data_IF_215981877377
#
_entry.id   IF_215981877377
#
_cell.length_a   1.000
_cell.length_b   1.000
_cell.length_c   1.000
_cell.angle_alpha   90.00
_cell.angle_beta   90.00
_cell.angle_gamma   90.00
#
_symmetry.space_group_name_H-M   'P 1'
#
loop_
_entity.id
_entity.type
_entity.pdbx_description
1 polymer ?
#
# COMPACT_ATOMS: atom_id res chain seq x y z
N UNK A 1 -11.93 5.69 14.43
CA UNK A 1 -11.91 5.83 12.82
C UNK A 1 -10.87 6.71 12.26
N UNK A 2 -9.74 6.06 11.67
CA UNK A 2 -8.69 7.26 10.87
C UNK A 2 -9.30 8.42 10.24
N UNK A 3 -9.25 9.42 10.75
CA UNK A 3 -9.64 10.86 9.90
C UNK A 3 -8.78 10.70 8.51
N UNK A 4 -9.47 10.38 7.66
CA UNK A 4 -8.94 10.13 6.22
C UNK A 4 -8.93 11.49 5.32
N UNK A 5 -9.97 12.42 6.10
CA UNK A 5 -10.05 13.94 5.71
C UNK A 5 -8.45 14.83 5.73
N UNK A 6 -8.45 14.69 7.01
CA UNK A 6 -7.45 15.01 7.37
C UNK A 6 -5.40 14.69 7.18
N UNK A 7 -6.10 13.23 6.79
CA UNK A 7 -4.57 12.83 5.93
C UNK A 7 -4.52 13.10 5.12
N UNK A 8 -5.67 13.29 3.76
CA UNK A 8 -5.61 13.58 2.71
C UNK A 8 -5.03 14.76 3.10
N UNK A 9 -5.83 15.63 3.45
CA UNK A 9 -5.59 17.66 3.63
C UNK A 9 -3.48 17.67 3.66
N UNK A 10 -3.25 16.95 4.89
CA UNK A 10 -2.13 16.74 4.80
C UNK A 10 -0.79 16.02 3.66
N UNK A 11 -1.23 14.98 3.46
CA UNK A 11 -0.90 14.27 2.25
C UNK A 11 -0.23 14.95 1.22
N UNK A 12 -1.76 15.74 0.41
CA UNK A 12 -1.39 17.10 -0.71
C UNK A 12 -0.88 17.52 -0.72
N UNK A 13 -0.74 18.54 0.37
CA UNK A 13 0.62 19.49 1.15
C UNK A 13 2.41 19.49 0.27
N UNK A 14 2.30 18.08 0.22
CA UNK A 14 3.87 17.06 -0.05
C UNK A 14 3.99 17.17 -1.61
N UNK A 15 5.25 17.79 -1.68
CA UNK A 15 5.54 17.73 -3.47
C UNK A 15 5.75 15.95 -3.72
N UNK A 16 5.35 15.78 -5.31
CA UNK A 16 5.08 14.47 -5.65
C UNK A 16 5.99 13.48 -5.17
N UNK A 17 7.35 13.77 -5.61
CA UNK A 17 7.94 12.90 -4.91
C UNK A 17 8.36 12.32 -3.58
N UNK A 18 7.53 13.30 -2.79
CA UNK A 18 7.84 13.34 -0.99
C UNK A 18 6.48 11.71 -0.63
N UNK A 19 5.49 12.56 -1.50
CA UNK A 19 4.29 11.22 -1.79
C UNK A 19 4.63 10.03 -2.47
N UNK A 20 5.18 9.64 -3.26
CA UNK A 20 5.46 8.62 -3.80
C UNK A 20 6.39 8.07 -2.67
N UNK A 21 7.67 8.26 -1.95
CA UNK A 21 8.34 8.07 -0.78
C UNK A 21 7.14 7.28 0.22
N UNK A 22 6.23 8.21 0.89
CA UNK A 22 5.47 7.99 1.45
C UNK A 22 4.69 6.50 1.18
N UNK A 23 4.25 6.63 -0.04
CA UNK A 23 3.97 5.15 -0.22
C UNK A 23 5.13 4.17 -0.67
N UNK A 24 6.30 4.32 -0.95
CA UNK A 24 7.01 3.59 -0.80
C UNK A 24 7.22 2.72 0.49
N UNK A 25 7.36 3.86 1.44
CA UNK A 25 7.43 3.84 2.85
C UNK A 25 6.29 2.50 3.33
N UNK A 26 5.14 2.76 3.11
CA UNK A 26 4.16 1.86 3.49
C UNK A 26 4.57 0.44 2.33
N UNK A 27 5.07 0.41 1.13
CA UNK A 27 5.16 -1.08 1.29
C UNK A 27 6.29 -1.72 1.88
N UNK A 28 7.57 -0.96 2.33
CA UNK A 28 8.26 -1.60 3.06
C UNK A 28 7.96 -1.78 4.41
N UNK A 29 6.90 -1.04 5.05
CA UNK A 29 5.94 -1.42 6.52
C UNK A 29 5.21 -2.74 6.59
N UNK A 30 4.31 -3.26 4.85
CA UNK A 30 4.15 -3.75 4.62
C UNK A 30 4.62 -5.39 4.36
N UNK A 31 5.60 -5.45 3.50
CA UNK A 31 6.80 -6.44 3.35
C UNK A 31 7.36 -6.80 4.67
N UNK A 32 7.91 -5.97 5.72
CA UNK A 32 8.61 -6.33 6.76
C UNK A 32 7.33 -6.69 7.92
N UNK A 33 6.06 -6.42 8.24
CA UNK A 33 5.09 -7.38 9.01
C UNK A 33 4.23 -7.85 8.54
N UNK A 34 4.50 -8.14 7.21
CA UNK A 34 3.57 -9.21 6.40
C UNK A 34 3.74 -10.85 7.23
N UNK A 35 4.85 -10.90 7.36
CA UNK A 35 5.44 -12.38 8.21
C UNK A 35 5.11 -12.89 9.55
N UNK A 36 4.58 -11.55 10.47
CA UNK A 36 3.98 -11.62 11.86
C UNK A 36 2.59 -11.66 11.66
N UNK A 37 1.58 -12.91 11.97
CA UNK A 37 0.42 -12.66 12.21
C UNK A 37 -0.11 -12.00 13.22
N UNK A 38 0.45 -11.43 13.88
CA UNK A 38 -0.21 -10.51 15.06
C UNK A 38 -0.22 -9.16 14.39
N UNK A 39 0.34 -9.03 13.45
CA UNK A 39 0.52 -7.68 12.91
C UNK A 39 -0.97 -7.53 11.50
N UNK A 40 -2.03 -8.19 11.73
CA UNK A 40 -2.79 -8.19 10.95
C UNK A 40 -3.74 -7.64 10.53
N UNK A 41 -4.02 -6.13 11.65
CA UNK A 41 -4.87 -5.00 11.86
C UNK A 41 -3.96 -4.04 11.03
N UNK A 42 -2.96 -4.12 11.04
CA UNK A 42 -1.90 -2.93 10.96
C UNK A 42 -1.81 -2.88 9.42
N UNK A 43 -1.60 -4.20 8.80
CA UNK A 43 -1.66 -4.42 7.37
C UNK A 43 -2.57 -4.21 6.65
N UNK A 44 -3.76 -4.46 7.28
CA UNK A 44 -5.01 -3.82 6.49
C UNK A 44 -4.91 -2.39 6.30
N UNK A 45 -4.96 -1.71 7.57
CA UNK A 45 -5.10 -0.24 7.85
C UNK A 45 -3.76 0.63 6.53
N UNK A 46 -2.51 -0.51 6.31
CA UNK A 46 -1.93 -0.03 5.39
C UNK A 46 -2.12 -0.06 4.18
N UNK A 47 -2.47 -1.53 3.59
CA UNK A 47 -3.17 -1.61 2.35
C UNK A 47 -4.32 -0.65 2.31
N UNK A 48 -4.89 -0.45 3.00
CA UNK A 48 -6.29 0.83 3.06
C UNK A 48 -5.71 2.40 2.08
N UNK A 49 -4.19 2.59 3.38
CA UNK A 49 -3.95 4.04 3.44
C UNK A 49 -3.09 3.56 1.94
N UNK A 50 -2.28 3.08 1.30
CA UNK A 50 -1.83 2.75 -0.23
C UNK A 50 -2.75 2.85 -1.01
N UNK A 51 -3.72 2.24 -1.00
CA UNK A 51 -4.29 2.54 -2.40
C UNK A 51 -5.27 4.41 -2.15
N UNK A 52 -5.29 4.93 -1.34
CA UNK A 52 -5.78 6.09 -1.08
C UNK A 52 -4.29 6.85 -1.37
N UNK A 53 -3.41 6.80 -0.82
CA UNK A 53 -2.29 7.40 -1.52
C UNK A 53 -2.25 7.47 -3.32
N UNK A 54 -2.29 6.22 -3.54
CA UNK A 54 -2.02 6.10 -5.16
C UNK A 54 -3.12 6.82 -5.31
N UNK A 55 -4.37 6.53 -5.43
CA UNK A 55 -5.82 7.89 -5.96
C UNK A 55 -5.37 9.06 -5.82
N UNK A 56 -4.79 9.40 -4.90
CA UNK A 56 -4.46 10.70 -4.65
C UNK A 56 -2.88 11.21 -5.65
N UNK A 57 -2.28 10.71 -5.96
CA UNK A 57 -1.08 10.43 -6.50
C UNK A 57 -1.09 10.47 -7.62
N UNK A 58 -1.86 9.85 -8.39
CA UNK A 58 -1.75 9.08 -9.90
C UNK A 58 -2.15 10.20 -11.22
N UNK A 59 -2.60 11.26 -10.51
CA UNK A 59 -3.38 12.28 -10.90
C UNK A 59 -2.08 13.46 -11.62
N UNK A 60 -0.92 13.51 -10.44
CA UNK A 60 -0.25 14.17 -10.65
C UNK A 60 0.95 13.83 -11.38
N UNK A 61 0.79 12.63 -11.72
CA UNK A 61 2.01 11.98 -12.55
C UNK A 61 2.34 11.61 -14.17
N UNK A 62 3.22 11.51 -14.08
CA UNK A 62 3.07 10.94 -15.92
C UNK A 62 2.34 9.78 -16.28
N UNK A 63 1.69 9.78 -17.47
CA UNK A 63 1.05 8.65 -17.89
C UNK A 63 1.58 7.25 -17.62
N UNK A 64 3.17 7.00 -18.15
CA UNK A 64 3.44 5.81 -17.64
C UNK A 64 3.44 5.06 -16.14
N UNK A 65 4.23 6.17 -14.83
CA UNK A 65 4.11 6.01 -13.38
C UNK A 65 2.02 5.89 -13.42
N UNK A 66 1.73 6.57 -13.77
CA UNK A 66 -0.11 6.68 -13.35
C UNK A 66 -0.37 4.80 -13.60
N UNK A 67 -0.25 4.26 -14.49
CA UNK A 67 -0.42 3.08 -15.06
C UNK A 67 0.39 2.28 -13.59
N UNK A 68 1.91 1.94 -13.77
CA UNK A 68 1.73 1.32 -12.77
C UNK A 68 1.29 1.53 -11.46
N UNK A 69 1.04 2.52 -10.77
CA UNK A 69 0.53 2.87 -9.55
C UNK A 69 -0.52 2.11 -10.00
N UNK A 70 -1.58 2.45 -10.95
CA UNK A 70 -2.79 1.57 -11.21
C UNK A 70 -2.84 -0.14 -10.82
N UNK A 71 -1.58 -0.37 -12.13
CA UNK A 71 -1.72 -1.72 -11.41
C UNK A 71 -0.77 -2.17 -10.00
N UNK A 72 0.00 -1.60 -9.00
CA UNK A 72 0.18 -1.28 -8.16
C UNK A 72 -1.53 -1.49 -7.14
N UNK A 73 -2.15 -0.63 -7.13
CA UNK A 73 -3.66 -0.62 -6.78
C UNK A 73 -4.03 -1.87 -6.86
N UNK A 74 -4.42 -2.34 -8.10
CA UNK A 74 -5.36 -3.23 -7.98
C UNK A 74 -4.43 -4.83 -7.18
N UNK A 75 -2.93 -4.88 -7.11
CA UNK A 75 -2.44 -5.86 -6.12
C UNK A 75 -2.74 -5.97 -4.86
N UNK A 76 -2.89 -4.42 -4.64
CA UNK A 76 -3.33 -4.35 -2.98
C UNK A 76 -4.54 -4.45 -2.58
N UNK A 77 -5.08 -4.19 -3.93
CA UNK A 77 -6.89 -4.85 -3.49
C UNK A 77 -6.93 -6.18 -3.28
N UNK A 78 -6.56 -7.17 -4.30
CA UNK A 78 -6.11 -8.67 -4.03
C UNK A 78 -5.67 -8.47 -2.60
N UNK A 79 -4.58 -8.32 -2.13
CA UNK A 79 -4.33 -8.90 -1.05
C UNK A 79 -5.11 -8.40 0.11
N UNK A 80 -5.67 -6.94 0.44
CA UNK A 80 -6.85 -6.82 1.04
C UNK A 80 -7.79 -7.59 1.18
N UNK A 81 -8.81 -7.81 -0.08
CA UNK A 81 -9.86 -9.13 -0.60
C UNK A 81 -9.34 -10.08 0.04
N UNK A 82 -8.41 -11.01 0.17
CA UNK A 82 -7.62 -11.91 0.40
C UNK A 82 -7.32 -12.32 2.00
N UNK A 83 -7.01 -11.35 2.75
CA UNK A 83 -5.92 -10.83 3.83
C UNK A 83 -6.39 -12.18 4.57
N UNK A 84 -7.46 -12.44 4.63
CA UNK A 84 -7.97 -13.37 6.03
C UNK A 84 -7.82 -14.55 5.77
N UNK A 85 -7.22 -14.89 4.56
CA UNK A 85 -6.63 -16.43 4.50
C UNK A 85 -5.19 -16.27 4.04
N UNK A 86 -4.69 -15.06 3.45
CA UNK A 86 -3.29 -14.98 3.81
C UNK A 86 -2.65 -14.58 5.16
N UNK A 87 -3.04 -13.86 5.96
CA UNK A 87 -2.69 -14.00 7.20
C UNK A 87 -2.56 -14.97 7.91
N UNK A 88 -3.56 -16.80 7.86
CA UNK A 88 -3.52 -17.60 8.77
C UNK A 88 -2.57 -18.43 7.72
N UNK A 89 -1.84 -18.21 6.48
CA UNK A 89 -0.86 -19.10 5.85
C UNK A 89 0.16 -18.69 5.38
N UNK A 90 1.44 -19.15 6.54
CA UNK A 90 2.32 -18.17 5.93
C UNK A 90 3.21 -18.66 4.87
N UNK A 91 2.89 -19.73 3.99
CA UNK A 91 3.18 -19.35 2.20
C UNK A 91 2.75 -18.48 1.33
N UNK A 92 1.52 -18.05 1.96
CA UNK A 92 0.85 -16.47 1.16
C UNK A 92 1.43 -15.29 1.84
N UNK A 93 1.91 -15.33 2.70
CA UNK A 93 2.69 -14.46 3.86
C UNK A 93 4.08 -13.88 3.11
N UNK A 94 4.91 -15.07 2.85
CA UNK A 94 5.58 -14.91 2.14
C UNK A 94 5.62 -14.28 0.33
N UNK A 95 4.38 -14.77 0.02
CA UNK A 95 4.61 -14.15 -1.54
C UNK A 95 4.45 -12.71 -1.20
N UNK A 96 3.90 -12.58 -0.65
CA UNK A 96 3.49 -10.74 -0.19
C UNK A 96 4.56 -9.97 -0.18
N UNK A 97 5.56 -11.05 0.76
CA UNK A 97 6.75 -9.71 0.63
C UNK A 97 7.49 -10.11 -0.46
N UNK A 98 7.73 -11.17 -1.19
CA UNK A 98 8.01 -10.90 -2.36
C UNK A 98 7.61 -10.30 -3.46
N UNK A 99 6.35 -10.28 -3.66
CA UNK A 99 5.49 -9.47 -4.27
C UNK A 99 6.09 -7.69 -4.22
N UNK A 100 6.01 -7.75 -3.45
CA UNK A 100 6.40 -6.36 -2.60
C UNK A 100 7.45 -5.89 -3.05
N UNK A 101 8.35 -6.63 -3.39
CA UNK A 101 9.71 -6.23 -3.92
C UNK A 101 9.70 -5.72 -5.12
N UNK A 102 8.72 -5.82 -5.98
CA UNK A 102 8.35 -5.76 -7.64
C UNK A 102 8.41 -4.13 -8.11
N UNK A 103 7.86 -3.39 -6.57
CA UNK A 103 7.45 -2.45 -6.28
C UNK A 103 8.31 -1.30 -5.12
N UNK A 104 9.61 -2.08 -4.74
CA UNK A 104 10.29 -1.49 -3.80
C UNK A 104 11.60 -1.61 -3.94
#
# INVERSE_FOLDING_TARGET
MRDWNALKSRYLRDELPVRLGNLASNLARIKSRCQNADHSEIIEDLLEESKLFIEWTAADTEIEIAAELVELQVQLACWQYSWAEIRSNVQQRIKVSEQVKIWS
#
